data_IF_673088204806
#
_entry.id   IF_673088204806
#
_cell.length_a   1.000
_cell.length_b   1.000
_cell.length_c   1.000
_cell.angle_alpha   90.00
_cell.angle_beta   90.00
_cell.angle_gamma   90.00
#
_symmetry.space_group_name_H-M   'P 1'
#
loop_
_entity.id
_entity.type
_entity.pdbx_description
1 polymer ?
#
# COMPACT_ATOMS: atom_id res chain seq x y z
N UNK A 1 33.12 -5.48 0.72
CA UNK A 1 32.05 -6.12 -0.14
C UNK A 1 30.50 -6.07 0.33
N UNK A 2 30.04 -5.18 0.00
CA UNK A 2 28.76 -5.59 -0.22
C UNK A 2 28.31 -6.96 -0.65
N UNK A 3 27.67 -7.93 0.23
CA UNK A 3 27.45 -9.41 -0.27
C UNK A 3 25.76 -8.77 -0.86
N UNK A 4 25.94 -9.50 -1.96
CA UNK A 4 24.65 -9.05 -2.96
C UNK A 4 23.75 -10.06 -2.24
N UNK A 5 22.66 -9.73 -1.41
CA UNK A 5 21.60 -10.62 -0.82
C UNK A 5 21.10 -11.44 -1.76
N UNK A 6 21.55 -12.57 -1.36
CA UNK A 6 20.72 -13.86 -2.39
C UNK A 6 19.06 -13.45 -2.66
N UNK A 7 18.70 -14.50 -3.48
CA UNK A 7 16.92 -14.49 -3.33
C UNK A 7 16.09 -14.47 -2.43
N UNK A 8 16.69 -15.57 -1.47
CA UNK A 8 15.96 -15.50 -0.11
C UNK A 8 15.83 -14.85 1.05
N UNK A 9 17.26 -14.05 0.72
CA UNK A 9 17.28 -12.70 1.45
C UNK A 9 16.20 -11.55 1.06
N UNK A 10 16.61 -11.28 -0.12
CA UNK A 10 15.65 -10.21 -0.66
C UNK A 10 14.34 -10.55 -0.67
N UNK A 11 13.96 -11.54 -0.66
CA UNK A 11 12.56 -11.86 -0.24
C UNK A 11 12.21 -11.63 1.35
N UNK A 12 12.81 -11.92 2.15
CA UNK A 12 12.87 -11.85 4.27
C UNK A 12 13.16 -10.38 3.91
N UNK A 13 13.29 -9.11 3.35
CA UNK A 13 13.54 -8.09 3.25
C UNK A 13 12.46 -7.05 2.25
N UNK A 14 11.78 -7.84 1.33
CA UNK A 14 10.98 -7.35 0.92
C UNK A 14 9.62 -7.76 1.86
N UNK A 15 9.27 -8.94 2.67
CA UNK A 15 8.68 -9.01 3.72
C UNK A 15 8.16 -8.04 4.88
N UNK A 16 9.51 -7.95 5.14
CA UNK A 16 9.95 -6.65 6.56
C UNK A 16 9.60 -5.06 5.43
N UNK A 17 9.88 -5.02 4.38
CA UNK A 17 9.19 -3.47 3.84
C UNK A 17 7.88 -3.19 4.03
N UNK A 18 7.16 -4.57 3.80
CA UNK A 18 5.78 -4.40 3.56
C UNK A 18 4.87 -4.10 4.52
N UNK A 19 5.62 -5.24 6.02
CA UNK A 19 5.08 -5.34 6.99
C UNK A 19 5.18 -3.90 7.84
N UNK A 20 6.31 -3.22 7.49
CA UNK A 20 6.71 -1.47 7.96
C UNK A 20 5.83 -0.83 6.91
N UNK A 21 5.50 -1.00 5.96
CA UNK A 21 4.81 -0.32 5.44
C UNK A 21 3.54 0.24 6.06
N UNK A 22 2.84 -1.60 6.12
CA UNK A 22 1.41 -1.28 6.93
C UNK A 22 1.35 -0.89 8.09
N UNK A 23 2.36 -0.97 8.93
CA UNK A 23 2.28 -0.45 9.92
C UNK A 23 2.50 1.14 10.39
N UNK A 24 2.96 2.03 9.23
CA UNK A 24 2.99 3.43 8.94
C UNK A 24 2.00 3.70 8.71
N UNK A 25 1.40 3.24 7.27
CA UNK A 25 -0.13 3.63 6.16
C UNK A 25 -1.29 3.00 7.17
N UNK A 26 -1.31 1.99 7.23
CA UNK A 26 -2.60 1.23 7.62
C UNK A 26 -2.76 0.24 8.66
N UNK A 27 -2.34 0.99 9.60
CA UNK A 27 -2.38 0.27 11.14
C UNK A 27 -3.51 -0.30 11.27
N UNK A 28 -4.18 -1.75 11.59
CA UNK A 28 -4.96 -1.95 11.74
C UNK A 28 -5.27 -2.04 13.89
N UNK A 29 -4.28 -1.98 14.08
CA UNK A 29 -4.03 -1.91 15.71
C UNK A 29 -3.17 -0.82 16.30
N UNK A 30 -3.16 -0.23 17.89
CA UNK A 30 -2.08 0.51 18.17
C UNK A 30 -0.84 0.12 18.35
N UNK A 31 -0.09 0.49 17.24
CA UNK A 31 1.52 0.74 16.67
C UNK A 31 2.18 0.16 17.78
N UNK A 32 2.28 0.35 19.45
CA UNK A 32 2.87 0.05 20.40
C UNK A 32 2.64 -1.75 20.48
N UNK A 33 1.17 -1.84 20.95
CA UNK A 33 1.06 -3.54 20.57
C UNK A 33 1.31 -3.83 19.53
N UNK A 34 1.63 -3.68 18.48
CA UNK A 34 2.15 -4.10 17.03
C UNK A 34 3.98 -3.97 17.21
N UNK A 35 4.69 -3.10 17.52
CA UNK A 35 6.15 -3.30 18.29
C UNK A 35 6.13 -4.18 19.26
N UNK A 36 5.30 -4.45 20.51
CA UNK A 36 5.44 -5.39 21.51
C UNK A 36 5.47 -6.95 21.00
N UNK A 37 4.47 -6.98 20.12
CA UNK A 37 4.25 -8.22 19.60
C UNK A 37 5.25 -8.76 18.40
N UNK A 38 6.14 -7.96 17.82
CA UNK A 38 6.92 -8.21 16.82
C UNK A 38 8.21 -8.39 17.82
N UNK A 39 8.43 -8.38 18.90
CA UNK A 39 10.01 -7.66 19.62
C UNK A 39 10.05 -8.81 20.75
N UNK A 40 8.97 -8.73 21.27
CA UNK A 40 9.03 -9.83 22.63
C UNK A 40 9.00 -11.03 22.11
N UNK A 41 9.03 -11.93 23.42
CA UNK A 41 8.97 -13.64 23.48
C UNK A 41 7.45 -13.70 23.17
N UNK A 42 6.69 -14.47 22.39
CA UNK A 42 5.57 -14.67 22.37
C UNK A 42 5.63 -15.90 23.74
N UNK A 43 6.60 -16.81 24.02
CA UNK A 43 5.94 -17.71 25.46
C UNK A 43 5.35 -16.46 26.83
N UNK A 44 5.78 -15.18 26.72
CA UNK A 44 5.31 -14.23 28.12
C UNK A 44 4.50 -13.61 27.06
N UNK A 45 2.80 -14.10 27.49
CA UNK A 45 2.37 -12.61 26.75
C UNK A 45 1.72 -12.14 27.70
N UNK A 46 2.29 -11.10 27.77
CA UNK A 46 1.48 -9.46 28.63
C UNK A 46 0.18 -9.40 28.49
N UNK A 47 -0.78 -8.97 29.32
CA UNK A 47 -1.98 -7.90 28.73
C UNK A 47 -1.71 -6.90 28.14
N UNK A 48 -1.76 -6.56 26.92
CA UNK A 48 -1.38 -5.40 25.85
C UNK A 48 -2.80 -4.63 26.24
N UNK A 49 -2.34 -3.15 26.56
CA UNK A 49 -3.87 -1.77 26.63
C UNK A 49 -3.22 -1.12 25.55
N UNK A 50 -4.26 -0.34 24.67
CA UNK A 50 -3.94 0.76 24.25
C UNK A 50 -3.06 1.30 24.25
N UNK A 51 -2.21 2.26 23.58
CA UNK A 51 -1.55 3.62 24.39
C UNK A 51 -2.32 5.23 24.74
N UNK A 52 -3.92 4.50 24.38
CA UNK A 52 -4.67 5.76 24.28
C UNK A 52 -4.91 7.35 23.41
N UNK A 53 -3.19 8.05 23.26
CA UNK A 53 -3.03 9.01 22.15
C UNK A 53 -1.87 9.30 21.90
N UNK A 54 -0.63 7.96 21.97
CA UNK A 54 0.74 8.31 21.79
C UNK A 54 1.05 7.21 20.26
N UNK A 55 0.41 7.10 19.47
CA UNK A 55 0.56 6.36 18.04
C UNK A 55 -0.86 6.84 17.44
N UNK A 56 -0.76 7.03 15.99
CA UNK A 56 -1.57 7.22 14.53
C UNK A 56 -3.16 6.33 14.50
N UNK A 57 -2.88 5.38 14.82
CA UNK A 57 -3.87 4.34 15.18
C UNK A 57 -4.62 4.95 16.20
N UNK A 58 -4.40 4.86 17.73
CA UNK A 58 -5.19 5.42 18.48
C UNK A 58 -5.25 6.88 18.81
N UNK A 59 -4.44 8.11 17.98
CA UNK A 59 -5.57 9.55 17.55
C UNK A 59 -6.01 8.84 16.36
N UNK A 60 -6.23 8.40 15.85
CA UNK A 60 -6.82 8.48 14.41
C UNK A 60 -6.55 9.02 13.27
N UNK A 61 -5.23 9.49 13.30
CA UNK A 61 -4.79 10.65 12.34
C UNK A 61 -4.46 9.99 11.09
N UNK A 62 -3.84 8.42 11.16
CA UNK A 62 -3.64 7.62 10.08
C UNK A 62 -5.16 7.61 8.92
N UNK A 63 -6.28 7.88 9.93
CA UNK A 63 -7.34 7.74 8.65
C UNK A 63 -7.08 9.52 7.93
N UNK A 64 -6.76 10.30 8.56
CA UNK A 64 -6.24 11.73 8.10
C UNK A 64 -5.59 12.14 6.65
N UNK A 65 -4.34 10.94 6.55
CA UNK A 65 -3.26 10.38 5.86
C UNK A 65 -3.78 10.47 4.31
N UNK A 66 -5.13 10.76 3.77
CA UNK A 66 -5.35 10.43 2.47
C UNK A 66 -6.80 11.29 2.34
N UNK A 67 -7.59 11.21 3.48
CA UNK A 67 -9.22 12.00 3.73
C UNK A 67 -10.14 10.53 2.97
N UNK A 68 -11.44 11.45 2.82
CA UNK A 68 -11.85 10.34 2.07
C UNK A 68 -12.18 9.79 0.47
N UNK A 69 -12.21 8.81 0.38
CA UNK A 69 -12.08 8.26 -1.22
C UNK A 69 -12.77 7.63 -1.70
N UNK A 70 -13.11 8.13 -2.82
CA UNK A 70 -14.60 7.42 -3.77
C UNK A 70 -14.13 6.08 -4.45
N UNK A 71 -14.49 4.70 -3.15
CA UNK A 71 -14.33 3.47 -3.67
C UNK A 71 -14.23 2.99 -5.23
N UNK A 72 -15.53 3.48 -5.70
CA UNK A 72 -16.15 3.32 -7.30
C UNK A 72 -15.14 3.77 -8.13
N UNK A 73 -14.68 5.18 -8.09
CA UNK A 73 -14.17 5.87 -8.80
C UNK A 73 -12.66 4.98 -8.90
N UNK A 74 -11.75 4.79 -7.67
CA UNK A 74 -10.69 4.49 -7.92
C UNK A 74 -10.49 3.22 -8.02
N UNK A 75 -11.54 2.37 -8.15
CA UNK A 75 -12.12 0.90 -8.77
C UNK A 75 -12.15 1.01 -10.45
N UNK A 76 -12.64 1.88 -10.76
CA UNK A 76 -12.44 2.00 -11.98
C UNK A 76 -11.37 2.42 -12.61
N UNK A 77 -10.94 3.37 -11.83
CA UNK A 77 -9.61 3.58 -12.67
C UNK A 77 -8.37 2.84 -12.72
N UNK A 78 -8.52 1.77 -11.63
CA UNK A 78 -7.66 0.50 -11.79
C UNK A 78 -7.84 -0.21 -12.88
N UNK A 79 -9.43 -0.64 -12.87
CA UNK A 79 -9.36 -2.03 -14.07
C UNK A 79 -8.95 -1.38 -15.14
N UNK A 80 -9.74 0.28 -15.80
CA UNK A 80 -9.30 0.84 -16.65
C UNK A 80 -8.06 1.15 -17.18
N UNK A 81 -7.07 1.40 -16.35
CA UNK A 81 -5.87 2.24 -16.92
C UNK A 81 -4.88 1.66 -16.25
N UNK A 82 -4.99 0.72 -15.12
CA UNK A 82 -3.96 -0.40 -14.65
C UNK A 82 -3.76 -1.53 -15.49
N UNK A 83 -5.14 -2.22 -15.53
CA UNK A 83 -5.23 -3.68 -16.07
C UNK A 83 -5.24 -4.07 -17.32
N UNK A 84 -5.68 -2.53 -18.10
CA UNK A 84 -5.41 -2.90 -19.70
C UNK A 84 -3.96 -3.27 -20.13
N UNK A 85 -4.18 -4.10 -20.86
CA UNK A 85 -3.22 -4.85 -21.48
C UNK A 85 -1.99 -4.17 -22.57
N UNK A 86 -3.10 -3.43 -23.02
CA UNK A 86 -2.17 -2.33 -24.19
C UNK A 86 -1.66 -1.74 -23.92
N UNK A 87 -1.61 -1.63 -22.52
CA UNK A 87 -0.33 -0.13 -22.27
C UNK A 87 0.17 -0.27 -20.65
N UNK A 88 1.57 -0.70 -20.48
CA UNK A 88 1.70 -1.15 -19.07
C UNK A 88 2.03 0.36 -18.70
N UNK A 89 1.74 0.55 -17.61
CA UNK A 89 1.61 1.83 -16.73
C UNK A 89 2.63 1.98 -15.79
N UNK A 90 3.74 2.35 -15.79
CA UNK A 90 5.04 2.68 -14.84
C UNK A 90 4.52 3.66 -13.73
N UNK A 91 4.94 3.66 -12.80
CA UNK A 91 4.47 4.74 -11.50
C UNK A 91 4.72 6.03 -11.19
N UNK A 92 5.39 6.33 -12.12
CA UNK A 92 5.11 7.79 -12.54
C UNK A 92 4.13 7.82 -13.52
N UNK A 93 4.06 7.57 -14.36
CA UNK A 93 2.44 7.58 -15.40
C UNK A 93 0.91 7.32 -14.32
N UNK A 94 1.55 6.55 -13.37
CA UNK A 94 0.13 6.04 -11.99
C UNK A 94 -0.07 7.00 -10.90
N UNK A 95 1.25 8.11 -10.92
CA UNK A 95 1.05 8.84 -10.08
C UNK A 95 0.28 10.26 -10.24
N UNK A 96 0.86 10.64 -11.81
CA UNK A 96 0.68 11.37 -12.91
C UNK A 96 -1.17 11.24 -12.79
N UNK A 97 -1.63 10.22 -13.10
CA UNK A 97 -3.04 9.23 -13.77
C UNK A 97 -3.49 9.59 -12.14
N UNK A 98 -3.32 9.25 -11.04
CA UNK A 98 -3.94 9.91 -9.67
C UNK A 98 -4.11 11.24 -8.98
N UNK A 99 -3.01 12.24 -9.84
CA UNK A 99 -3.09 13.80 -9.87
C UNK A 99 -4.28 14.12 -10.64
N UNK A 100 -4.08 13.67 -11.85
CA UNK A 100 -4.95 14.45 -12.65
C UNK A 100 -5.95 13.90 -12.80
N UNK A 101 -6.95 12.54 -12.15
CA UNK A 101 -8.37 12.16 -11.55
C UNK A 101 -8.46 12.78 -10.08
N UNK A 102 -7.73 13.21 -9.20
CA UNK A 102 -7.69 13.44 -7.71
C UNK A 102 -9.70 14.69 -7.15
N UNK A 103 -10.30 14.86 -8.46
CA UNK A 103 -11.23 15.47 -8.30
C UNK A 103 -12.32 14.64 -8.31
N UNK A 104 -12.54 13.02 -9.34
CA UNK A 104 -13.11 12.01 -9.01
C UNK A 104 -12.90 11.09 -7.93
N UNK A 105 -11.42 10.94 -7.48
CA UNK A 105 -10.61 9.80 -6.47
C UNK A 105 -11.48 10.56 -5.17
N UNK A 106 -11.47 11.52 -4.85
CA UNK A 106 -11.07 12.43 -3.45
C UNK A 106 -12.47 12.91 -3.06
N UNK A 107 -13.42 12.76 -2.11
CA UNK A 107 -14.28 13.45 -1.48
C UNK A 107 -13.98 15.19 -1.95
N UNK A 108 -15.35 15.66 -2.11
CA UNK A 108 -15.48 17.26 -2.61
C UNK A 108 -14.57 17.94 -1.39
N UNK A 109 -14.36 17.33 -0.26
CA UNK A 109 -14.21 18.28 1.10
C UNK A 109 -12.98 17.54 1.23
N UNK A 110 -11.86 16.97 0.82
CA UNK A 110 -10.70 16.21 0.87
C UNK A 110 -10.06 16.12 -0.39
N UNK A 111 -10.19 16.53 -1.13
CA UNK A 111 -9.31 16.81 -2.32
C UNK A 111 -7.98 17.26 -1.96
N UNK A 112 -7.14 16.87 -2.49
CA UNK A 112 -5.39 17.18 -1.89
C UNK A 112 -5.07 18.29 -3.05
N UNK A 113 -4.63 19.27 -2.01
CA UNK A 113 -3.96 20.50 -2.77
C UNK A 113 -2.36 20.12 -2.66
N UNK A 114 -1.71 19.32 -2.26
CA UNK A 114 -0.71 19.25 -1.95
C UNK A 114 -0.19 17.61 -2.73
N UNK A 115 0.94 16.64 -2.66
CA UNK A 115 1.11 15.62 -3.63
C UNK A 115 1.05 14.88 -2.11
N UNK A 116 1.08 15.21 -0.60
CA UNK A 116 1.20 14.05 0.38
C UNK A 116 -0.02 13.25 0.44
N UNK A 117 -1.26 13.80 0.47
CA UNK A 117 -2.13 12.43 0.35
C UNK A 117 -2.59 11.73 -0.54
N UNK A 118 -2.12 12.06 -2.47
CA UNK A 118 -1.76 11.69 -2.94
C UNK A 118 -0.86 10.55 -2.81
N UNK A 119 0.38 10.75 -2.66
CA UNK A 119 1.10 9.72 -1.63
C UNK A 119 0.64 8.72 -0.95
N UNK A 120 0.08 9.36 0.25
CA UNK A 120 -0.33 8.33 1.43
C UNK A 120 -1.05 7.52 0.33
N UNK A 121 -1.99 7.95 -0.03
CA UNK A 121 -3.15 6.42 -1.12
C UNK A 121 -2.11 5.67 -1.83
N UNK A 122 -1.42 5.96 -2.50
CA UNK A 122 -0.65 4.93 -3.66
C UNK A 122 0.12 3.84 -2.41
N UNK A 123 0.58 4.74 -1.34
CA UNK A 123 1.59 3.94 -0.16
C UNK A 123 0.62 2.94 0.47
N UNK A 124 -1.18 3.24 1.06
CA UNK A 124 -1.88 2.82 1.16
C UNK A 124 -2.47 1.44 0.35
N UNK A 125 -3.01 1.97 -1.18
CA UNK A 125 -3.40 0.86 -1.91
C UNK A 125 -2.14 -0.35 -2.22
N UNK A 126 -0.60 0.10 -1.74
CA UNK A 126 0.56 -0.87 -2.37
C UNK A 126 0.68 -1.81 -0.86
N UNK A 127 0.35 -0.94 -0.14
CA UNK A 127 0.21 -2.14 1.68
C UNK A 127 -0.78 -2.87 1.65
N UNK A 128 -1.71 -2.94 1.32
CA UNK A 128 -3.15 -3.60 1.46
C UNK A 128 -3.44 -4.50 0.28
N UNK A 129 -1.95 -4.36 -0.64
CA UNK A 129 -1.86 -5.50 -2.05
C UNK A 129 -3.45 -4.81 -2.75
N UNK A 130 -4.18 -3.96 -2.62
CA UNK A 130 -4.64 -3.39 -4.38
C UNK A 130 -3.98 -3.34 -5.54
N UNK A 131 -2.80 -2.62 -5.32
CA UNK A 131 -1.73 -2.46 -6.35
C UNK A 131 -0.61 -3.31 -6.23
N UNK A 132 0.56 -3.47 -7.16
CA UNK A 132 1.57 -4.09 -6.71
C UNK A 132 2.62 -4.14 -7.81
N UNK A 133 4.17 -3.46 -7.57
CA UNK A 133 5.38 -2.83 -7.96
C UNK A 133 5.90 -4.23 -8.40
N UNK A 134 6.15 -4.13 -9.98
CA UNK A 134 7.24 -4.80 -10.77
C UNK A 134 8.05 -4.87 -10.97
N UNK A 135 9.35 -5.06 -11.39
CA UNK A 135 10.12 -4.69 -12.01
C UNK A 135 10.72 -5.78 -12.91
N UNK A 136 11.63 -5.18 -14.17
CA UNK A 136 12.11 -6.69 -14.42
C UNK A 136 13.29 -7.15 -13.59
N UNK A 137 13.45 -8.38 -14.28
CA UNK A 137 14.43 -9.05 -13.01
C UNK A 137 15.55 -9.13 -13.24
N UNK A 138 15.99 -8.63 -15.10
CA UNK A 138 16.92 -8.38 -15.41
C UNK A 138 17.72 -6.92 -14.96
N UNK A 139 17.14 -6.34 -14.66
CA UNK A 139 17.66 -4.87 -13.93
C UNK A 139 17.86 -4.74 -12.65
N UNK A 140 17.55 -5.79 -11.72
CA UNK A 140 17.57 -5.93 -10.24
C UNK A 140 19.11 -6.22 -9.94
N UNK A 141 19.24 -5.14 -9.05
CA UNK A 141 20.72 -4.76 -8.61
C UNK A 141 21.48 -4.63 -9.37
N UNK A 142 21.23 -3.89 -10.39
CA UNK A 142 22.18 -3.27 -11.49
C UNK A 142 22.04 -1.51 -11.29
N UNK A 143 22.92 -1.05 -11.62
CA UNK A 143 22.88 1.05 -11.46
C UNK A 143 21.93 1.37 -12.20
N UNK A 144 21.51 0.41 -13.41
CA UNK A 144 20.40 1.17 -14.42
C UNK A 144 18.78 0.83 -13.69
N UNK A 145 18.73 0.32 -12.61
CA UNK A 145 16.99 0.56 -12.38
C UNK A 145 16.78 1.94 -12.10
N UNK A 146 15.64 2.41 -13.04
CA UNK A 146 15.27 3.87 -12.69
C UNK A 146 13.66 3.78 -12.42
N UNK A 147 13.47 4.72 -12.01
CA UNK A 147 11.63 4.59 -11.40
C UNK A 147 10.80 4.52 -12.89
N UNK A 148 11.19 4.87 -14.09
CA UNK A 148 10.28 4.41 -15.09
C UNK A 148 10.35 2.96 -15.21
N UNK A 149 11.05 2.03 -14.80
CA UNK A 149 11.56 0.58 -14.92
C UNK A 149 9.86 -0.35 -13.82
N UNK A 150 9.86 0.38 -12.93
CA UNK A 150 9.24 0.20 -12.07
C UNK A 150 7.37 0.45 -12.38
N UNK A 151 7.01 -0.86 -12.85
CA UNK A 151 5.63 -1.01 -13.40
C UNK A 151 4.41 -1.26 -12.45
N UNK A 152 3.04 -0.78 -12.37
CA UNK A 152 2.06 -0.80 -11.27
C UNK A 152 1.30 -1.58 -12.07
N UNK A 153 0.82 -2.85 -11.02
CA UNK A 153 -0.55 -4.16 -11.51
C UNK A 153 -1.18 -3.64 -10.54
N UNK A 154 -2.58 -4.37 -10.89
CA UNK A 154 -3.67 -4.58 -10.01
C UNK A 154 -3.20 -5.50 -9.80
N UNK A 155 -3.49 -5.60 -7.73
CA UNK A 155 -3.20 -6.39 -7.13
C UNK A 155 -4.41 -7.85 -7.23
N UNK A 156 -4.16 -9.08 -7.18
CA UNK A 156 -4.59 -10.41 -7.13
C UNK A 156 -4.77 -11.25 -5.68
N UNK A 157 -6.37 -11.15 -5.43
CA UNK A 157 -6.29 -12.55 -4.00
C UNK A 157 -7.05 -13.38 -4.65
N UNK A 158 -6.58 -14.74 -3.58
CA UNK A 158 -7.07 -15.97 -4.11
C UNK A 158 -8.40 -16.20 -3.55
N UNK A 159 -9.33 -16.32 -4.24
CA UNK A 159 -11.02 -16.39 -3.85
C UNK A 159 -11.30 -18.33 -4.29
N UNK A 160 -11.96 -18.60 -3.25
CA UNK A 160 -12.43 -20.23 -3.61
C UNK A 160 -11.79 -20.98 -4.38
N UNK A 161 -10.95 -21.44 -5.23
CA UNK A 161 -10.20 -22.31 -6.80
C UNK A 161 -9.64 -20.64 -7.51
N UNK A 162 -10.20 -19.74 -7.55
CA UNK A 162 -9.84 -18.57 -8.61
C UNK A 162 -9.30 -17.52 -7.99
N UNK A 163 -8.21 -16.47 -8.47
CA UNK A 163 -7.61 -15.86 -8.20
C UNK A 163 -8.50 -14.31 -9.21
N UNK A 164 -8.86 -13.35 -7.99
CA UNK A 164 -9.57 -12.59 -8.07
C UNK A 164 -8.82 -10.63 -8.11
N UNK A 165 -9.51 -9.94 -8.16
CA UNK A 165 -8.67 -8.89 -8.46
C UNK A 165 -9.04 -8.08 -6.90
N UNK A 166 -8.06 -7.91 -6.49
CA UNK A 166 -7.65 -7.35 -5.01
C UNK A 166 -9.04 -6.33 -4.47
N UNK A 167 -8.96 -5.40 -5.73
CA UNK A 167 -9.56 -4.15 -5.67
C UNK A 167 -10.97 -4.13 -5.33
N UNK A 168 -11.62 -5.44 -5.86
CA UNK A 168 -13.00 -5.24 -6.30
C UNK A 168 -13.74 -6.01 -4.49
N UNK A 169 -12.82 -6.66 -3.72
CA UNK A 169 -13.23 -7.12 -2.56
C UNK A 169 -13.08 -6.36 -1.11
N UNK A 170 -14.44 -5.84 -0.81
CA UNK A 170 -14.48 -4.77 0.01
C UNK A 170 -13.27 -4.97 1.32
N UNK A 171 -13.11 -6.26 1.88
CA UNK A 171 -12.31 -6.48 3.00
C UNK A 171 -10.79 -6.29 2.97
N UNK A 172 -10.41 -5.81 1.52
CA UNK A 172 -9.21 -5.46 1.47
C UNK A 172 -9.07 -4.43 1.28
N UNK A 173 -10.04 -3.35 1.50
CA UNK A 173 -10.03 -2.32 1.21
C UNK A 173 -9.88 -1.55 3.09
N UNK A 174 -9.66 -2.11 4.17
CA UNK A 174 -9.43 -1.90 5.43
C UNK A 174 -7.79 -1.40 5.27
N UNK A 175 -7.91 0.22 5.92
CA UNK A 175 -7.07 1.18 6.53
C UNK A 175 -6.92 2.26 5.01
N UNK A 176 -8.12 1.94 4.21
CA UNK A 176 -8.25 3.60 3.44
C UNK A 176 -10.06 3.41 3.84
N UNK A 177 -10.01 5.04 3.85
CA UNK A 177 -11.55 5.62 4.17
C UNK A 177 -11.99 5.95 3.14
N UNK A 178 -13.17 5.37 3.36
CA UNK A 178 -13.38 5.32 1.61
C UNK A 178 -15.11 5.81 1.86
N UNK A 179 -15.79 5.96 0.79
CA UNK A 179 -17.49 6.49 0.47
C UNK A 179 -18.10 5.66 -0.81
#
# INVERSE_FOLDING_TARGET
IQQVADSAERKKQLVAVFELLKFLVTPDRCQHILLEEKFEDPSFPMERTKCDNCCSYCTGDHDEHTGKVNRQALTNIVLTQVLNAQKQLNYSAFLSLIKERKGAIFHKDHIPKDAGPIHALCLQMLAIGLIQLNVDNSLVGTSKLEAQHVMVNAGTVRMQGYDGLAIIVENNWAGINYY
#
